data_IF_217065195382
#
_entry.id   IF_217065195382
#
_cell.length_a   1.000
_cell.length_b   1.000
_cell.length_c   1.000
_cell.angle_alpha   90.00
_cell.angle_beta   90.00
_cell.angle_gamma   90.00
#
_symmetry.space_group_name_H-M   'P 1'
#
loop_
_entity.id
_entity.type
_entity.pdbx_description
1 polymer ?
#
# COMPACT_ATOMS: atom_id res chain seq x y z
N UNK A 1 23.12 -0.09 -19.56
CA UNK A 1 22.43 0.72 -18.54
C UNK A 1 21.00 0.07 -18.56
N UNK A 2 20.85 -0.01 -17.11
CA UNK A 2 19.18 -0.17 -16.26
C UNK A 2 18.66 -1.63 -17.08
N UNK A 3 18.31 -2.35 -16.64
CA UNK A 3 17.43 -4.01 -16.60
C UNK A 3 15.90 -3.31 -16.41
N UNK A 4 15.51 -2.64 -17.81
CA UNK A 4 14.03 -2.84 -18.01
C UNK A 4 13.43 -4.15 -16.83
N UNK A 5 13.24 -3.82 -15.84
CA UNK A 5 12.13 -4.87 -14.92
C UNK A 5 11.04 -5.05 -15.16
N UNK A 6 10.45 -5.22 -16.49
CA UNK A 6 9.48 -5.49 -16.74
C UNK A 6 8.44 -6.78 -16.16
N UNK A 7 7.90 -6.56 -15.29
CA UNK A 7 6.96 -7.45 -14.68
C UNK A 7 5.71 -7.64 -14.64
N UNK A 8 4.93 -8.19 -15.64
CA UNK A 8 3.75 -8.97 -15.65
C UNK A 8 3.63 -10.48 -15.99
N UNK A 9 2.40 -11.51 -15.96
CA UNK A 9 1.16 -11.05 -15.15
C UNK A 9 0.82 -11.94 -13.89
N UNK A 10 0.76 -11.10 -12.01
CA UNK A 10 0.67 -12.23 -11.52
C UNK A 10 -0.71 -12.85 -11.81
N UNK A 11 -1.28 -13.56 -12.20
CA UNK A 11 -2.57 -14.26 -12.13
C UNK A 11 -2.71 -15.72 -11.99
N UNK A 12 -2.08 -15.67 -10.43
CA UNK A 12 -2.40 -17.27 -10.05
C UNK A 12 -3.04 -16.81 -8.16
N UNK A 13 -3.76 -16.94 -7.88
CA UNK A 13 -4.87 -16.28 -6.97
C UNK A 13 -4.19 -14.90 -6.64
N UNK A 14 -5.57 -14.07 -6.14
CA UNK A 14 -5.18 -12.77 -5.54
C UNK A 14 -4.47 -13.03 -4.49
N UNK A 15 -3.18 -12.60 -4.75
CA UNK A 15 -1.77 -12.93 -3.62
C UNK A 15 -1.96 -11.36 -3.38
N UNK A 16 -1.20 -11.26 -1.98
CA UNK A 16 -1.19 -9.65 -1.47
C UNK A 16 0.10 -9.27 -2.13
N UNK A 17 -0.25 -7.88 -2.80
CA UNK A 17 0.89 -7.33 -2.98
C UNK A 17 2.08 -6.57 -1.82
N UNK A 18 3.15 -6.97 -2.17
CA UNK A 18 3.94 -6.32 -1.69
C UNK A 18 4.08 -4.59 -2.05
N UNK A 19 4.82 -3.65 -0.83
CA UNK A 19 5.38 -2.51 -0.89
C UNK A 19 6.79 -2.65 -0.42
N UNK A 20 7.71 -2.02 -1.23
CA UNK A 20 9.12 -2.24 -0.90
C UNK A 20 9.39 0.00 -0.34
N UNK A 21 8.58 0.72 -0.51
CA UNK A 21 8.52 2.14 -0.72
C UNK A 21 9.46 2.56 -1.95
N UNK A 22 9.71 2.24 -2.96
CA UNK A 22 10.41 2.50 -4.15
C UNK A 22 9.85 3.75 -4.77
N UNK A 23 10.33 4.42 -5.69
CA UNK A 23 9.95 5.70 -6.35
C UNK A 23 9.07 4.89 -7.70
N UNK A 24 9.63 3.66 -8.11
CA UNK A 24 8.74 3.31 -9.37
C UNK A 24 7.17 2.22 -8.72
N UNK A 25 7.54 2.40 -7.32
CA UNK A 25 5.99 1.38 -6.97
C UNK A 25 4.70 2.43 -6.92
N UNK A 26 3.51 1.86 -6.93
CA UNK A 26 2.08 2.24 -6.44
C UNK A 26 1.57 2.39 -5.95
N UNK A 27 1.48 2.83 -4.51
CA UNK A 27 0.83 2.94 -3.42
C UNK A 27 -0.84 2.81 -3.93
N UNK A 28 -1.05 3.57 -4.89
CA UNK A 28 -2.39 3.44 -5.04
C UNK A 28 -3.34 1.96 -5.57
N UNK A 29 -2.03 1.52 -6.42
CA UNK A 29 -2.17 0.37 -7.01
C UNK A 29 -1.99 -0.78 -5.77
N UNK A 30 -1.08 -0.49 -4.59
CA UNK A 30 -1.16 -1.45 -3.47
C UNK A 30 -2.28 -1.21 -2.94
N UNK A 31 -3.15 -0.62 -2.58
CA UNK A 31 -4.23 -0.64 -1.83
C UNK A 31 -5.72 -0.89 -2.50
N UNK A 32 -5.76 -0.61 -3.73
CA UNK A 32 -6.24 -1.45 -4.59
C UNK A 32 -6.24 -3.19 -5.25
N UNK A 33 -4.95 -3.34 -5.26
CA UNK A 33 -4.82 -5.47 -5.19
C UNK A 33 -5.50 -5.28 -4.00
N UNK A 34 -4.89 -4.80 -2.42
CA UNK A 34 -5.22 -4.85 -1.29
C UNK A 34 -6.78 -5.43 -1.24
N UNK A 35 -7.07 -4.49 -1.73
CA UNK A 35 -8.82 -4.27 -1.47
C UNK A 35 -9.34 -5.77 -2.21
N UNK A 36 -9.21 -5.72 -3.36
CA UNK A 36 -9.12 -7.13 -4.25
C UNK A 36 -8.74 -8.45 -3.72
N UNK A 37 -7.49 -8.60 -2.79
CA UNK A 37 -7.98 -9.47 -1.97
C UNK A 37 -8.49 -9.78 -0.60
N UNK A 38 -9.10 -8.77 -0.17
CA UNK A 38 -10.04 -8.99 1.24
C UNK A 38 -11.16 -9.19 0.56
N UNK A 39 -11.65 -8.71 -0.45
CA UNK A 39 -13.39 -8.58 -1.02
C UNK A 39 -13.64 -10.50 -1.58
N UNK A 40 -11.98 -10.75 -2.36
CA UNK A 40 -12.21 -12.18 -2.22
C UNK A 40 -11.86 -13.41 -1.35
N UNK A 41 -11.55 -12.94 -0.16
CA UNK A 41 -11.65 -13.26 0.64
C UNK A 41 -13.03 -13.16 1.68
N UNK A 42 -13.72 -12.16 1.65
CA UNK A 42 -15.07 -11.81 1.99
C UNK A 42 -14.85 -11.28 3.03
N UNK A 43 -13.77 -10.66 3.26
CA UNK A 43 -13.63 -9.57 4.54
C UNK A 43 -13.71 -8.68 4.09
N UNK A 44 -14.44 -7.72 4.93
CA UNK A 44 -15.00 -6.46 4.90
C UNK A 44 -13.69 -5.33 5.06
N UNK A 45 -12.54 -4.77 4.13
CA UNK A 45 -11.50 -4.43 4.16
C UNK A 45 -12.19 -3.07 5.03
N UNK A 46 -12.91 -2.22 5.09
CA UNK A 46 -13.60 -1.38 5.27
C UNK A 46 -14.31 -1.34 7.20
N UNK A 47 -14.51 -2.45 7.27
CA UNK A 47 -15.15 -2.80 8.08
C UNK A 47 -14.68 -2.76 9.70
N UNK A 48 -15.12 -2.11 10.91
CA UNK A 48 -14.26 -1.47 11.94
C UNK A 48 -13.76 -3.34 12.50
N UNK A 49 -14.52 -3.99 12.79
CA UNK A 49 -14.06 -5.92 13.40
C UNK A 49 -12.83 -6.01 12.65
N UNK A 50 -12.66 -5.75 11.53
CA UNK A 50 -11.52 -6.39 10.32
C UNK A 50 -10.36 -5.26 11.10
N UNK A 51 -10.65 -3.98 11.12
CA UNK A 51 -9.88 -3.21 11.00
C UNK A 51 -8.20 -3.89 11.08
N UNK A 52 -8.08 -3.95 12.63
CA UNK A 52 -6.87 -4.56 12.91
C UNK A 52 -6.03 -6.04 12.04
N UNK A 53 -7.47 -6.44 11.62
CA UNK A 53 -6.60 -7.41 10.83
C UNK A 53 -6.54 -7.51 9.25
N UNK A 54 -6.84 -6.57 8.65
CA UNK A 54 -6.35 -5.74 7.31
C UNK A 54 -5.13 -5.11 7.67
N UNK A 55 -5.12 -4.26 8.48
CA UNK A 55 -3.54 -3.44 9.00
C UNK A 55 -2.89 -4.46 9.55
N UNK A 56 -3.07 -5.34 9.95
CA UNK A 56 -1.87 -6.32 10.25
C UNK A 56 -1.45 -6.87 9.18
N UNK A 57 -2.32 -7.48 7.76
CA UNK A 57 -2.14 -8.17 6.47
C UNK A 57 -1.30 -7.17 5.97
N UNK A 58 -1.78 -6.01 5.78
CA UNK A 58 -1.19 -4.46 5.14
C UNK A 58 0.13 -4.83 5.38
N UNK A 59 -0.05 -4.49 6.83
CA UNK A 59 2.02 -4.40 7.15
C UNK A 59 2.55 -5.30 7.90
N UNK A 60 2.25 -6.76 7.54
CA UNK A 60 3.19 -7.93 7.01
C UNK A 60 3.46 -7.93 5.47
N UNK A 61 2.97 -6.78 4.57
CA UNK A 61 3.25 -7.16 3.38
C UNK A 61 4.29 -5.91 3.15
N UNK A 62 4.27 -4.70 3.90
CA UNK A 62 5.22 -3.86 4.03
C UNK A 62 6.93 -4.75 3.81
N UNK A 63 7.89 -4.15 2.51
CA UNK A 63 8.86 -4.51 2.86
C UNK A 63 10.53 -3.61 2.36
N UNK A 64 11.52 -3.69 2.90
CA UNK A 64 12.05 -2.56 2.47
C UNK A 64 11.85 -1.33 3.21
N UNK A 65 12.44 -0.08 2.27
CA UNK A 65 11.79 0.95 3.46
C UNK A 65 10.73 1.49 3.80
N UNK A 66 9.66 1.04 3.46
CA UNK A 66 8.45 0.71 3.70
C UNK A 66 7.88 0.37 5.09
N UNK A 67 8.51 -0.85 5.42
CA UNK A 67 8.82 -1.70 6.80
C UNK A 67 9.55 -1.27 7.57
N UNK A 68 10.74 -0.52 7.44
CA UNK A 68 11.70 0.24 8.45
C UNK A 68 10.43 1.42 8.89
N UNK A 69 10.06 2.32 7.94
CA UNK A 69 9.57 3.23 8.32
C UNK A 69 8.43 2.48 9.38
N UNK A 70 7.31 1.56 9.13
CA UNK A 70 6.48 1.78 9.55
C UNK A 70 6.69 1.51 10.71
N UNK A 71 7.78 0.94 11.46
CA UNK A 71 8.52 0.70 12.83
C UNK A 71 8.33 2.01 13.78
N UNK A 72 8.81 2.90 13.12
CA UNK A 72 9.23 4.09 13.57
C UNK A 72 7.96 4.96 13.66
N UNK A 73 6.67 4.90 13.26
CA UNK A 73 5.22 5.35 12.91
C UNK A 73 4.32 4.28 13.43
N UNK A 74 4.56 3.62 14.01
CA UNK A 74 3.57 2.65 13.90
C UNK A 74 2.49 2.73 15.51
N UNK A 75 3.02 3.93 16.71
CA UNK A 75 1.90 4.60 17.56
C UNK A 75 1.26 5.02 16.75
N UNK A 76 1.27 5.55 15.72
CA UNK A 76 0.44 6.96 14.98
C UNK A 76 -0.68 6.09 13.77
N UNK A 77 -0.22 5.41 13.75
CA UNK A 77 -1.45 4.32 12.81
C UNK A 77 -2.05 3.42 13.42
N UNK A 78 -3.37 3.87 13.13
CA UNK A 78 -4.49 3.27 14.15
C UNK A 78 -5.45 2.01 13.39
N UNK A 79 -5.34 2.79 12.26
CA UNK A 79 -6.47 1.72 10.88
C UNK A 79 -5.36 1.98 8.95
N UNK A 80 -5.95 1.36 8.46
CA UNK A 80 -5.81 1.55 7.13
C UNK A 80 -5.81 2.47 6.29
N UNK A 81 -6.72 3.47 6.58
CA UNK A 81 -7.05 4.82 5.98
C UNK A 81 -5.51 5.53 6.71
N UNK A 82 -4.99 5.56 7.85
CA UNK A 82 -4.06 6.32 8.65
C UNK A 82 -2.76 5.75 8.03
N UNK A 83 -2.30 4.38 7.53
CA UNK A 83 -1.36 3.69 7.39
C UNK A 83 -1.38 4.90 5.55
N UNK A 84 -2.48 4.27 4.78
CA UNK A 84 -2.09 4.70 3.42
C UNK A 84 -2.07 6.36 3.68
N UNK A 85 -2.78 7.18 3.98
CA UNK A 85 -2.59 8.19 4.36
C UNK A 85 -1.30 9.20 4.42
N UNK A 86 -0.25 8.07 5.50
CA UNK A 86 0.74 8.84 6.00
C UNK A 86 1.78 7.81 5.25
N UNK A 87 1.42 6.63 3.96
CA UNK A 87 2.71 6.52 3.57
C UNK A 87 2.84 7.38 2.23
N UNK A 88 1.25 7.56 2.00
CA UNK A 88 1.27 8.86 0.69
C UNK A 88 2.24 9.57 1.16
N UNK A 89 2.16 10.36 2.26
CA UNK A 89 2.79 11.46 2.39
C UNK A 89 4.44 11.18 3.03
N UNK A 90 5.05 10.14 2.72
CA UNK A 90 5.94 10.36 3.27
C UNK A 90 6.60 9.42 1.63
N UNK A 91 6.02 8.58 0.78
CA UNK A 91 6.60 7.84 -0.30
C UNK A 91 5.95 8.97 -1.76
N UNK A 92 5.12 9.39 -1.22
CA UNK A 92 4.35 10.06 -2.66
C UNK A 92 4.90 11.68 -2.78
N UNK A 93 5.73 12.36 -3.40
CA UNK A 93 6.15 13.26 -3.20
C UNK A 93 5.14 14.41 -3.62
N UNK A 94 5.26 15.38 -2.91
CA UNK A 94 3.98 16.89 -3.30
C UNK A 94 3.23 17.13 -4.42
N UNK A 95 4.34 17.52 -5.03
CA UNK A 95 4.71 17.10 -6.45
C UNK A 95 3.63 16.41 -7.49
N UNK A 96 3.80 14.87 -6.76
CA UNK A 96 3.10 13.99 -7.80
C UNK A 96 1.15 14.21 -7.02
N UNK A 97 1.21 15.37 -5.76
CA UNK A 97 0.26 14.53 -5.22
C UNK A 97 -1.14 15.61 -5.84
N UNK A 98 -0.72 16.73 -6.82
CA UNK A 98 -1.74 17.54 -7.64
C UNK A 98 -1.93 17.26 -9.00
N UNK A 99 -3.17 17.20 -9.17
CA UNK A 99 -3.98 17.24 -10.49
C UNK A 99 -3.77 18.35 -10.55
N UNK A 100 -2.26 18.64 -11.79
CA UNK A 100 -2.11 19.70 -12.89
C UNK A 100 -3.26 21.02 -13.00
N UNK A 101 -3.57 21.53 -11.63
CA UNK A 101 -4.56 22.77 -11.59
C UNK A 101 -4.13 23.78 -13.11
N UNK A 102 -5.09 23.49 -13.71
CA UNK A 102 -5.81 25.10 -14.36
C UNK A 102 -4.75 25.68 -15.13
N UNK A 103 -4.99 25.38 -15.95
CA UNK A 103 -4.62 26.62 -17.24
C UNK A 103 -5.59 27.01 -17.98
#
# INVERSE_FOLDING_TARGET
>A
METVESKPPAVEGISMPHYGGSLGESLELLLDQARLFFESKNIGYTHEDNRKHVLSIMVFNLTGQAAAWYVTQQHEIADITALAAALRREFIPPDLQEPLCTS
#
